data_IF_834417263820
#
_entry.id   IF_834417263820
#
_cell.length_a   1.000
_cell.length_b   1.000
_cell.length_c   1.000
_cell.angle_alpha   90.00
_cell.angle_beta   90.00
_cell.angle_gamma   90.00
#
_symmetry.space_group_name_H-M   'P 1'
#
loop_
_entity.id
_entity.type
_entity.pdbx_description
1 polymer ?
#
# COMPACT_ATOMS: atom_id res chain seq x y z
N UNK A 1 -7.67 13.25 21.41
CA UNK A 1 -7.13 12.98 22.84
C UNK A 1 -8.31 11.98 23.20
N UNK A 2 -7.55 10.74 24.24
CA UNK A 2 -8.86 9.96 24.65
C UNK A 2 -9.30 10.84 25.62
N UNK A 3 -9.97 10.21 26.88
CA UNK A 3 -10.96 10.70 27.68
C UNK A 3 -9.81 11.02 28.88
N UNK A 4 -9.00 10.58 29.43
CA UNK A 4 -7.51 10.80 30.00
C UNK A 4 -6.65 11.75 29.36
N UNK A 5 -6.95 12.72 28.27
CA UNK A 5 -5.92 13.34 27.94
C UNK A 5 -4.54 12.65 26.85
N UNK A 6 -4.71 11.36 26.70
CA UNK A 6 -3.50 11.13 26.26
C UNK A 6 -3.64 11.36 24.34
N UNK A 7 -2.88 11.71 23.82
CA UNK A 7 -2.80 11.98 22.58
C UNK A 7 -3.19 10.57 22.03
N UNK A 8 -4.34 10.23 21.47
CA UNK A 8 -5.41 9.08 19.98
C UNK A 8 -4.10 8.55 18.84
N UNK A 9 -3.63 7.73 18.97
CA UNK A 9 -3.26 7.70 17.47
C UNK A 9 -4.23 7.55 17.02
N UNK A 10 -4.12 8.21 15.57
CA UNK A 10 -5.26 7.91 14.50
C UNK A 10 -5.16 6.57 13.82
N UNK A 11 -6.18 6.02 14.40
CA UNK A 11 -6.90 4.66 13.66
C UNK A 11 -7.63 4.90 12.58
N UNK A 12 -8.01 3.66 11.70
CA UNK A 12 -8.59 3.89 10.53
C UNK A 12 -7.74 3.26 9.30
N UNK A 13 -9.10 3.04 7.99
CA UNK A 13 -8.42 2.26 7.10
C UNK A 13 -8.45 3.36 6.01
N UNK A 14 -7.65 3.88 5.70
CA UNK A 14 -6.96 4.36 4.38
C UNK A 14 -7.10 3.51 2.79
N UNK A 15 -7.40 4.14 2.14
CA UNK A 15 -7.15 3.81 0.49
C UNK A 15 -5.85 4.37 -0.08
N UNK A 16 -5.49 3.61 -1.02
CA UNK A 16 -4.26 4.30 -1.31
C UNK A 16 -4.40 5.63 -2.04
N UNK A 17 -5.43 5.77 -2.99
CA UNK A 17 -5.99 7.26 -3.46
C UNK A 17 -5.67 8.09 -2.35
N UNK A 18 -6.52 8.02 -1.06
CA UNK A 18 -6.59 9.09 0.38
C UNK A 18 -4.86 8.94 0.82
N UNK A 19 -3.68 8.07 0.63
CA UNK A 19 -2.50 8.49 0.76
C UNK A 19 -2.03 9.24 -0.29
N UNK A 20 -2.41 9.04 -1.43
CA UNK A 20 -1.37 9.96 -2.51
C UNK A 20 -2.10 11.49 -2.04
N UNK A 21 -3.27 12.20 -2.19
CA UNK A 21 -4.09 12.91 -1.70
C UNK A 21 -4.07 13.70 -0.32
N UNK A 22 -3.49 13.08 0.13
CA UNK A 22 -3.13 12.96 1.96
C UNK A 22 -1.72 13.31 2.11
N UNK A 23 -0.77 13.87 0.83
CA UNK A 23 0.79 13.86 0.44
C UNK A 23 1.46 12.98 1.17
N UNK A 24 1.26 11.73 1.44
CA UNK A 24 1.89 10.40 1.92
C UNK A 24 2.55 10.08 0.89
N UNK A 25 1.63 9.67 -0.29
CA UNK A 25 2.68 9.18 -1.55
C UNK A 25 2.58 10.29 -2.33
N UNK A 26 3.14 10.26 -3.24
CA UNK A 26 3.43 11.18 -4.81
C UNK A 26 2.25 10.38 -5.60
N UNK A 27 2.16 10.96 -6.99
CA UNK A 27 1.29 11.11 -7.36
C UNK A 27 1.59 9.50 -8.45
N UNK A 28 3.09 9.09 -8.38
CA UNK A 28 3.35 7.70 -8.86
C UNK A 28 3.18 6.35 -7.81
N UNK A 29 2.64 7.09 -6.32
CA UNK A 29 2.21 5.79 -5.35
C UNK A 29 3.39 5.67 -4.79
N UNK A 30 4.66 6.74 -4.91
CA UNK A 30 6.03 6.51 -4.23
C UNK A 30 6.36 7.49 -2.61
N UNK A 31 6.75 6.66 -1.99
CA UNK A 31 6.86 7.10 -0.66
C UNK A 31 7.41 8.42 -0.35
N UNK A 32 6.86 9.85 0.04
CA UNK A 32 7.65 10.92 0.39
C UNK A 32 8.61 11.18 1.58
N UNK A 33 8.18 9.61 2.32
CA UNK A 33 9.00 9.48 3.98
C UNK A 33 9.66 8.34 3.74
N UNK A 34 10.67 8.05 4.94
CA UNK A 34 11.11 6.82 4.91
C UNK A 34 10.31 5.92 4.91
N UNK A 35 10.49 4.82 4.58
CA UNK A 35 9.79 3.59 4.26
C UNK A 35 10.38 2.02 4.59
N UNK A 36 10.06 1.21 5.30
CA UNK A 36 10.83 -0.04 5.73
C UNK A 36 9.93 -1.14 4.86
N UNK A 37 10.80 -1.60 3.91
CA UNK A 37 10.25 -2.94 3.12
C UNK A 37 10.80 -4.10 3.88
N UNK A 38 9.40 -4.64 4.74
CA UNK A 38 9.78 -6.52 4.71
C UNK A 38 9.84 -7.44 3.98
N UNK A 39 11.29 -7.68 3.32
CA UNK A 39 11.26 -8.68 2.70
C UNK A 39 10.82 -9.95 3.05
N UNK A 40 10.98 -10.25 3.94
CA UNK A 40 10.43 -11.43 4.39
C UNK A 40 8.49 -11.62 4.41
N UNK A 41 8.08 -10.63 4.30
CA UNK A 41 6.44 -10.46 3.76
C UNK A 41 5.97 -10.00 2.85
N UNK A 42 7.54 -9.91 1.92
CA UNK A 42 7.04 -8.63 0.73
C UNK A 42 5.69 -7.44 1.39
N UNK A 43 6.11 -6.72 2.25
CA UNK A 43 5.32 -5.61 2.86
C UNK A 43 5.70 -4.57 3.06
N UNK A 44 5.12 -3.18 2.39
CA UNK A 44 5.50 -2.15 3.00
C UNK A 44 4.78 -1.61 4.33
N UNK A 45 5.86 -0.64 5.04
CA UNK A 45 5.75 -0.10 6.16
C UNK A 45 6.69 1.17 6.73
N UNK A 46 5.78 2.23 6.44
CA UNK A 46 5.99 3.50 6.45
C UNK A 46 5.97 4.30 7.54
N UNK A 47 6.34 4.61 8.99
CA UNK A 47 6.67 5.43 9.60
C UNK A 47 5.98 6.58 9.35
N UNK A 48 4.45 7.01 9.14
CA UNK A 48 3.92 8.31 9.55
C UNK A 48 5.24 9.13 10.42
N UNK A 49 5.41 10.58 9.90
CA UNK A 49 5.08 11.40 11.35
C UNK A 49 4.47 12.68 10.96
N UNK A 50 3.79 13.07 12.13
CA UNK A 50 4.18 13.10 13.49
C UNK A 50 3.41 11.73 14.17
N UNK A 51 2.65 11.18 13.32
CA UNK A 51 1.83 9.94 13.77
C UNK A 51 2.27 8.41 13.64
N UNK A 52 2.80 7.50 14.40
CA UNK A 52 3.11 6.72 13.82
C UNK A 52 2.64 5.59 13.48
N UNK A 53 1.89 6.10 12.05
CA UNK A 53 0.79 4.91 11.52
C UNK A 53 1.96 3.95 10.76
N UNK A 54 1.65 2.68 11.34
CA UNK A 54 2.44 1.42 10.65
C UNK A 54 1.28 1.41 9.17
N UNK A 55 1.45 1.53 8.31
CA UNK A 55 0.37 1.76 7.20
C UNK A 55 0.86 0.54 6.22
N UNK A 56 0.23 -0.99 6.54
CA UNK A 56 0.97 -2.44 5.59
C UNK A 56 0.23 -1.69 4.52
N UNK A 57 1.14 -1.09 3.21
CA UNK A 57 0.74 -0.56 2.41
C UNK A 57 1.08 -1.78 1.48
N UNK A 58 -0.04 -2.17 0.21
CA UNK A 58 0.12 -2.30 -0.86
C UNK A 58 0.96 -1.16 -1.91
N UNK A 59 2.52 -1.00 -1.65
CA UNK A 59 3.47 -0.26 -2.58
C UNK A 59 3.28 -0.68 -3.80
N UNK A 60 3.55 -0.65 -4.93
CA UNK A 60 3.99 -0.96 -6.40
C UNK A 60 4.79 -2.43 -6.21
N UNK A 61 5.61 -2.46 -5.11
CA UNK A 61 6.77 -3.88 -5.43
C UNK A 61 5.72 -4.53 -4.62
N UNK A 62 4.84 -4.62 -3.87
CA UNK A 62 4.23 -5.81 -3.21
C UNK A 62 2.91 -6.45 -3.93
N UNK A 63 2.29 -5.51 -4.53
CA UNK A 63 1.07 -6.03 -5.90
C UNK A 63 1.91 -6.93 -7.24
N UNK A 64 3.00 -6.58 -7.42
CA UNK A 64 3.66 -7.28 -8.20
C UNK A 64 4.59 -8.22 -7.94
N UNK A 65 5.01 -8.47 -6.70
CA UNK A 65 5.58 -9.38 -6.25
C UNK A 65 4.08 -10.37 -5.87
N UNK A 66 3.06 -10.10 -5.93
CA UNK A 66 2.04 -10.98 -5.76
C UNK A 66 1.65 -11.85 -7.28
N UNK A 67 1.60 -10.06 -8.14
CA UNK A 67 1.72 -10.87 -9.81
C UNK A 67 2.76 -12.03 -10.22
N UNK A 68 3.59 -11.63 -9.55
CA UNK A 68 5.41 -12.80 -9.80
C UNK A 68 4.59 -14.33 -9.38
N UNK A 69 4.32 -13.71 -7.82
CA UNK A 69 3.79 -14.99 -7.46
C UNK A 69 2.45 -16.15 -8.10
N UNK A 70 1.69 -15.37 -8.62
CA UNK A 70 0.57 -15.41 -9.20
C UNK A 70 0.82 -16.28 -10.71
N UNK A 71 1.86 -15.86 -11.33
CA UNK A 71 2.66 -16.29 -12.60
C UNK A 71 3.73 -17.65 -12.36
N UNK A 72 4.01 -17.99 -11.77
CA UNK A 72 4.63 -18.49 -11.25
C UNK A 72 4.23 -19.96 -10.91
N UNK A 73 3.64 -20.26 -10.00
CA UNK A 73 2.42 -20.69 -8.98
C UNK A 73 1.56 -21.21 -10.09
N UNK A 74 1.14 -20.15 -11.47
CA UNK A 74 0.05 -20.70 -12.63
C UNK A 74 -1.00 -20.70 -11.74
N UNK A 75 -1.62 -19.58 -10.77
CA UNK A 75 -2.72 -19.38 -9.96
C UNK A 75 -3.69 -18.82 -11.09
N UNK A 76 -5.50 -18.92 -11.06
CA UNK A 76 -6.13 -18.16 -11.94
C UNK A 76 -6.07 -16.85 -12.40
N UNK A 77 -5.64 -16.07 -10.78
CA UNK A 77 -5.59 -14.37 -11.64
C UNK A 77 -5.55 -13.65 -9.70
N UNK A 78 -5.87 -12.37 -9.83
CA UNK A 78 -6.21 -11.72 -8.41
C UNK A 78 -7.49 -11.39 -7.82
N UNK A 79 -7.73 -10.75 -6.92
CA UNK A 79 -9.05 -10.31 -6.62
C UNK A 79 -8.46 -9.25 -5.88
N UNK A 80 -9.12 -8.11 -6.17
CA UNK A 80 -8.72 -6.46 -5.01
C UNK A 80 -10.20 -6.38 -4.76
N UNK A 81 -10.02 -5.63 -3.40
CA UNK A 81 -11.00 -5.18 -2.60
C UNK A 81 -9.96 -3.33 -1.81
N UNK A 82 -10.75 -1.88 -2.35
CA UNK A 82 -11.74 -1.96 -3.49
C UNK A 82 -10.89 -1.26 -4.43
N UNK A 83 -11.54 -1.60 -5.76
CA UNK A 83 -10.56 -0.32 -7.22
C UNK A 83 -11.29 0.80 -6.74
N UNK A 84 -11.97 1.31 -6.17
CA UNK A 84 -12.53 2.64 -6.08
C UNK A 84 -10.85 3.43 -4.74
N UNK A 85 -10.40 2.67 -4.68
CA UNK A 85 -9.20 3.09 -3.57
C UNK A 85 -7.79 3.10 -4.16
N UNK A 86 -7.84 2.43 -5.58
CA UNK A 86 -6.67 2.44 -6.39
C UNK A 86 -6.53 4.16 -6.96
N UNK A 87 -4.91 4.74 -6.92
CA UNK A 87 -4.96 5.78 -7.58
C UNK A 87 -4.23 5.57 -9.00
N UNK A 88 -4.97 6.18 -9.77
CA UNK A 88 -4.67 5.83 -11.17
C UNK A 88 -4.52 4.51 -11.64
N UNK A 89 -4.92 4.02 -11.27
CA UNK A 89 -4.64 2.09 -11.63
C UNK A 89 -3.74 1.69 -11.27
N UNK A 90 -2.23 2.59 -10.19
CA UNK A 90 -0.99 1.87 -10.09
C UNK A 90 -1.16 0.31 -9.18
N UNK A 91 -1.96 0.58 -9.04
CA UNK A 91 -1.65 -1.19 -8.18
C UNK A 91 -1.81 -2.33 -8.98
N UNK A 92 -3.51 -2.09 -10.02
CA UNK A 92 -3.48 -3.15 -10.52
C UNK A 92 -2.60 -3.07 -11.97
N UNK A 93 -1.99 -2.44 -12.41
CA UNK A 93 -1.22 -2.01 -13.52
C UNK A 93 0.21 -2.93 -13.07
N UNK A 94 0.71 -2.50 -11.89
CA UNK A 94 1.55 -3.40 -11.49
C UNK A 94 1.60 -5.10 -11.17
N UNK A 95 0.62 -5.50 -10.77
CA UNK A 95 -0.11 -6.95 -10.97
C UNK A 95 -0.40 -7.30 -12.23
N UNK A 96 -0.88 -6.40 -13.08
CA UNK A 96 -0.82 -7.10 -14.77
C UNK A 96 0.26 -7.09 -15.26
N UNK A 97 1.50 -5.92 -14.90
CA UNK A 97 2.94 -5.99 -15.47
C UNK A 97 3.66 -7.23 -15.05
N UNK A 98 3.45 -7.60 -13.42
CA UNK A 98 4.14 -8.66 -12.80
C UNK A 98 3.56 -10.03 -13.52
N UNK A 99 2.39 -9.75 -13.74
CA UNK A 99 2.01 -11.29 -14.26
C UNK A 99 1.96 -11.77 -15.79
N UNK A 100 2.46 -10.21 -16.50
CA UNK A 100 3.20 -10.52 -17.84
C UNK A 100 2.16 -9.94 -18.63
N UNK A 101 0.49 -9.35 -18.81
CA UNK A 101 -0.37 -9.34 -19.71
C UNK A 101 -0.99 -8.14 -19.82
#
# INVERSE_FOLDING_TARGET
PDQCGNSTSVTGVYTFAQLVSAGFLDVNGQALHNYLFDTCTSTVISPLKPCTVYLALAYEYAPAAKGDFIADNSLAGFAMWEVTGDYNAILVDSLYTAMGI
#
